data_IF_563180918968
#
_entry.id   IF_563180918968
#
_cell.length_a   1.000
_cell.length_b   1.000
_cell.length_c   1.000
_cell.angle_alpha   90.00
_cell.angle_beta   90.00
_cell.angle_gamma   90.00
#
_symmetry.space_group_name_H-M   'P 1'
#
loop_
_entity.id
_entity.type
_entity.pdbx_description
1 polymer ?
#
# COMPACT_ATOMS: atom_id res chain seq x y z
N UNK A 1 -17.91 17.21 6.96
CA UNK A 1 -17.45 15.95 6.45
C UNK A 1 -16.13 16.25 5.97
N UNK A 2 -14.69 15.84 6.31
CA UNK A 2 -13.66 15.79 6.00
C UNK A 2 -13.13 15.29 4.42
N UNK A 3 -13.21 15.88 3.25
CA UNK A 3 -12.93 15.68 2.10
C UNK A 3 -11.39 15.25 1.59
N UNK A 4 -11.52 14.07 1.40
CA UNK A 4 -10.32 13.19 1.52
C UNK A 4 -10.27 12.56 -0.22
N UNK A 5 -9.09 13.28 -1.27
CA UNK A 5 -8.59 12.96 -2.34
C UNK A 5 -7.63 11.58 -2.48
N UNK A 6 -8.21 10.79 -3.12
CA UNK A 6 -7.47 9.64 -3.28
C UNK A 6 -6.39 9.49 -4.68
N UNK A 7 -5.23 9.40 -4.76
CA UNK A 7 -4.61 9.47 -5.82
C UNK A 7 -4.07 8.07 -5.97
N UNK A 8 -4.50 7.70 -6.79
CA UNK A 8 -3.74 5.62 -7.76
C UNK A 8 -5.27 5.25 -7.11
N UNK A 9 -6.16 5.68 -7.42
CA UNK A 9 -7.05 4.45 -6.70
C UNK A 9 -7.58 3.25 -7.15
N UNK A 10 -7.16 2.83 -8.13
CA UNK A 10 -7.42 1.65 -9.09
C UNK A 10 -6.17 0.99 -8.82
N UNK A 11 -5.11 1.28 -7.99
CA UNK A 11 -3.99 0.27 -7.54
C UNK A 11 -4.12 -0.68 -6.00
N UNK A 12 -3.54 -1.74 -5.86
CA UNK A 12 -3.97 -2.05 -4.68
C UNK A 12 -3.84 -2.03 -3.08
N UNK A 13 -3.21 -0.51 -3.21
CA UNK A 13 -3.55 -0.15 -1.38
C UNK A 13 -4.78 1.16 -1.97
N UNK A 14 -5.04 1.95 -3.07
CA UNK A 14 -5.54 2.78 -2.84
C UNK A 14 -7.01 2.46 -3.44
N UNK A 15 -7.73 0.99 -4.27
CA UNK A 15 -8.98 0.89 -4.41
C UNK A 15 -9.28 0.18 -2.47
N UNK A 16 -8.51 -0.13 -1.52
CA UNK A 16 -8.90 -0.36 -0.70
C UNK A 16 -9.03 0.76 1.06
N UNK A 17 -8.68 1.46 0.11
CA UNK A 17 -8.53 2.96 0.44
C UNK A 17 -9.69 3.52 0.20
N UNK A 18 -10.26 3.61 -0.53
CA UNK A 18 -11.36 4.09 -1.20
C UNK A 18 -12.71 3.40 -0.62
N UNK A 19 -12.46 1.99 -0.59
CA UNK A 19 -14.19 1.18 -0.65
C UNK A 19 -13.83 1.28 0.90
N UNK A 20 -13.12 1.04 1.89
CA UNK A 20 -12.57 0.91 3.52
C UNK A 20 -13.44 2.67 3.96
N UNK A 21 -13.00 3.50 3.54
CA UNK A 21 -13.35 5.02 4.17
C UNK A 21 -14.59 5.17 3.23
N UNK A 22 -15.03 4.75 2.45
CA UNK A 22 -16.58 5.07 1.39
C UNK A 22 -17.48 4.25 2.76
N UNK A 23 -17.15 3.16 3.10
CA UNK A 23 -17.58 2.28 3.92
C UNK A 23 -17.96 2.87 4.92
N UNK A 24 -17.40 4.14 5.49
CA UNK A 24 -17.68 4.14 6.84
C UNK A 24 -18.29 5.93 7.20
N UNK A 25 -19.00 6.08 5.92
CA UNK A 25 -19.93 7.22 5.59
C UNK A 25 -20.05 8.41 6.29
N UNK A 26 -18.08 8.66 6.29
CA UNK A 26 -17.44 9.89 7.34
C UNK A 26 -16.66 10.79 6.23
N UNK A 27 -16.63 10.81 5.10
CA UNK A 27 -15.83 11.50 4.46
C UNK A 27 -16.91 11.90 3.20
N UNK A 28 -16.16 12.49 2.51
CA UNK A 28 -16.49 13.38 1.18
C UNK A 28 -14.95 12.81 0.17
N UNK A 29 -15.65 11.78 -0.46
CA UNK A 29 -14.56 10.84 -1.22
C UNK A 29 -14.22 11.75 -2.36
N UNK A 30 -13.07 11.74 -3.25
CA UNK A 30 -12.65 12.03 -4.62
C UNK A 30 -11.51 10.93 -4.76
N UNK A 31 -11.59 10.27 -6.07
CA UNK A 31 -10.52 9.80 -6.72
C UNK A 31 -9.92 9.77 -7.90
N UNK A 32 -8.70 9.80 -8.18
CA UNK A 32 -8.09 10.13 -9.56
C UNK A 32 -7.49 8.34 -9.41
N UNK A 33 -7.50 8.37 -10.87
CA UNK A 33 -7.12 6.87 -11.60
C UNK A 33 -6.15 7.73 -12.35
N UNK A 34 -5.50 6.69 -13.32
CA UNK A 34 -4.58 6.97 -14.57
C UNK A 34 -5.50 7.04 -15.83
N UNK A 35 -5.88 5.99 -16.02
CA UNK A 35 -6.92 5.19 -17.37
C UNK A 35 -8.17 5.23 -16.78
N UNK A 36 -8.64 4.11 -16.10
CA UNK A 36 -9.66 3.58 -16.20
C UNK A 36 -10.43 4.22 -14.67
N UNK A 37 -11.78 4.80 -14.53
CA UNK A 37 -12.26 4.94 -13.34
C UNK A 37 -12.72 3.97 -12.38
N UNK A 38 -12.12 4.46 -10.96
CA UNK A 38 -12.67 3.21 -10.23
C UNK A 38 -14.00 3.49 -10.06
N UNK A 39 -14.72 4.82 -9.60
CA UNK A 39 -16.13 4.89 -9.43
C UNK A 39 -16.62 6.00 -10.94
N UNK A 40 -18.04 6.25 -11.07
CA UNK A 40 -18.99 7.29 -11.81
C UNK A 40 -17.92 8.51 -11.99
N UNK A 41 -17.12 8.95 -11.03
CA UNK A 41 -17.23 10.39 -10.70
C UNK A 41 -15.31 10.00 -10.42
N UNK A 42 -14.71 9.44 -10.62
CA UNK A 42 -12.98 9.30 -10.74
C UNK A 42 -12.84 10.59 -11.86
N UNK A 43 -11.68 11.41 -11.40
CA UNK A 43 -10.84 12.16 -12.26
C UNK A 43 -9.52 11.26 -12.81
N UNK A 44 -9.46 11.70 -13.89
CA UNK A 44 -8.41 10.59 -14.98
C UNK A 44 -7.39 11.60 -15.24
N UNK A 45 -6.00 10.98 -14.24
CA UNK A 45 -4.88 11.90 -14.60
C UNK A 45 -3.95 11.55 -15.04
N UNK A 46 -3.20 11.81 -15.86
CA UNK A 46 -1.16 11.50 -16.41
C UNK A 46 -0.60 12.31 -15.16
N UNK A 47 -0.24 11.29 -14.28
CA UNK A 47 0.85 12.49 -12.86
C UNK A 47 1.82 13.51 -13.95
N UNK A 48 2.31 13.98 -15.21
CA UNK A 48 3.05 14.33 -16.04
C UNK A 48 2.09 15.38 -16.16
N UNK A 49 0.63 15.84 -15.74
CA UNK A 49 0.05 16.78 -16.09
C UNK A 49 -0.19 17.56 -15.27
N UNK A 50 0.62 18.32 -14.71
CA UNK A 50 0.34 19.19 -13.32
C UNK A 50 -0.68 20.06 -13.32
N UNK A 51 -0.98 20.99 -14.34
CA UNK A 51 -2.21 21.75 -14.58
C UNK A 51 -3.38 21.35 -13.95
N UNK A 52 -3.65 19.89 -15.03
CA UNK A 52 -5.15 19.51 -14.15
C UNK A 52 -4.76 18.83 -13.15
N UNK A 53 -3.99 18.07 -12.46
CA UNK A 53 -3.53 18.41 -10.82
C UNK A 53 -3.87 19.31 -10.11
N UNK A 54 -3.22 20.35 -10.65
CA UNK A 54 -3.62 22.02 -9.76
C UNK A 54 -4.91 22.21 -10.10
N UNK A 55 -5.75 21.40 -11.13
CA UNK A 55 -7.65 21.74 -11.34
C UNK A 55 -8.25 21.32 -10.27
N UNK A 56 -7.54 19.66 -10.08
CA UNK A 56 -8.44 19.16 -9.18
C UNK A 56 -8.24 19.27 -7.79
N UNK A 57 -6.99 19.67 -7.13
CA UNK A 57 -6.59 20.12 -5.91
C UNK A 57 -7.39 21.20 -5.70
N UNK A 58 -7.47 22.26 -6.73
CA UNK A 58 -8.48 23.64 -6.51
C UNK A 58 -10.11 23.46 -6.56
N UNK A 59 -10.26 22.45 -7.06
CA UNK A 59 -11.68 22.38 -7.45
C UNK A 59 -12.13 21.77 -6.42
N UNK A 60 -12.10 20.40 -5.97
CA UNK A 60 -12.10 19.34 -4.89
C UNK A 60 -11.78 20.32 -3.68
N UNK A 61 -10.70 20.97 -2.96
CA UNK A 61 -9.91 20.92 -2.01
C UNK A 61 -10.27 20.38 -1.18
N UNK A 62 -8.85 19.19 -1.10
CA UNK A 62 -9.41 18.20 0.03
C UNK A 62 -8.77 18.63 1.24
N UNK A 63 -9.14 17.85 2.50
CA UNK A 63 -8.81 18.41 3.85
C UNK A 63 -7.19 17.47 3.68
N UNK A 64 -7.65 15.99 3.12
CA UNK A 64 -6.37 15.39 2.88
C UNK A 64 -6.26 15.05 1.79
N UNK A 65 -5.05 14.60 1.56
CA UNK A 65 -5.08 13.77 0.18
C UNK A 65 -3.90 12.30 0.01
N UNK A 66 -4.51 11.23 -0.22
CA UNK A 66 -3.82 10.12 -0.19
C UNK A 66 -3.02 9.60 -0.92
N UNK A 67 -1.65 9.22 -1.11
CA UNK A 67 -0.79 9.03 -2.42
C UNK A 67 -0.39 7.76 -2.20
N UNK A 68 -1.21 7.18 -3.30
CA UNK A 68 -0.89 5.65 -3.35
C UNK A 68 -0.65 5.42 -4.84
N UNK A 69 -0.08 6.17 -5.34
CA UNK A 69 0.83 6.34 -6.76
C UNK A 69 2.07 5.83 -6.27
N UNK A 70 2.48 4.49 -7.14
CA UNK A 70 3.84 4.35 -7.45
C UNK A 70 3.75 2.99 -8.66
N UNK A 71 5.48 3.04 -8.73
CA UNK A 71 5.97 1.63 -10.00
C UNK A 71 6.42 0.98 -8.90
N UNK A 72 6.15 -0.03 -8.71
CA UNK A 72 6.80 -1.57 -8.32
C UNK A 72 7.88 -1.91 -8.93
N UNK A 73 8.23 -3.03 -8.53
CA UNK A 73 9.36 -4.08 -8.58
C UNK A 73 9.76 -3.85 -10.36
N UNK A 74 9.17 -5.02 -11.13
CA UNK A 74 9.19 -4.73 -11.88
C UNK A 74 9.36 -3.85 -13.17
N UNK A 75 8.29 -2.90 -12.74
CA UNK A 75 7.68 -1.51 -13.74
C UNK A 75 9.23 -0.81 -13.57
N UNK A 76 9.95 -0.43 -11.90
CA UNK A 76 11.21 0.12 -11.75
C UNK A 76 12.29 -0.80 -12.96
N UNK A 77 12.23 -1.46 -12.84
CA UNK A 77 13.48 -2.41 -13.53
C UNK A 77 13.36 -2.41 -15.01
N UNK A 78 11.98 -2.16 -15.66
CA UNK A 78 12.00 -1.87 -16.75
C UNK A 78 12.35 -0.23 -17.51
N UNK A 79 11.85 0.40 -16.23
CA UNK A 79 12.49 1.55 -16.65
C UNK A 79 12.47 2.40 -15.80
N UNK A 80 13.46 3.04 -15.27
CA UNK A 80 14.71 3.58 -14.51
C UNK A 80 13.94 5.08 -14.10
N UNK A 81 13.56 6.01 -15.63
CA UNK A 81 12.97 6.86 -15.56
C UNK A 81 11.98 7.19 -14.94
N UNK A 82 10.74 6.53 -15.29
CA UNK A 82 9.28 6.40 -14.12
C UNK A 82 9.64 5.92 -13.36
N UNK A 83 10.54 5.46 -12.25
CA UNK A 83 10.84 4.77 -11.09
C UNK A 83 11.44 6.34 -10.33
N UNK A 84 12.43 7.12 -10.97
CA UNK A 84 12.48 7.94 -10.57
C UNK A 84 11.62 9.00 -10.35
N UNK A 85 10.89 9.61 -11.55
CA UNK A 85 9.81 10.68 -11.71
C UNK A 85 8.21 10.23 -10.37
N UNK A 86 8.10 8.80 -10.72
CA UNK A 86 6.64 8.62 -9.94
C UNK A 86 7.12 8.34 -8.24
N UNK A 87 8.45 7.47 -7.88
CA UNK A 87 8.63 6.89 -6.80
C UNK A 87 9.34 7.98 -5.94
N UNK A 88 10.01 9.44 -6.56
CA UNK A 88 10.94 10.00 -5.95
C UNK A 88 10.69 11.09 -6.19
N UNK A 89 10.42 11.71 -7.11
CA UNK A 89 10.17 13.39 -7.42
C UNK A 89 8.81 13.80 -7.37
N UNK A 90 7.56 12.83 -7.64
CA UNK A 90 6.27 13.24 -7.47
C UNK A 90 5.96 13.33 -6.02
N UNK A 91 5.60 12.36 -5.05
CA UNK A 91 5.83 12.64 -3.59
C UNK A 91 6.42 13.98 -3.18
N UNK A 92 7.37 14.49 -3.52
CA UNK A 92 7.91 15.75 -3.08
C UNK A 92 7.17 17.04 -3.73
N UNK A 93 6.94 16.65 -5.42
CA UNK A 93 6.29 17.60 -6.07
C UNK A 93 4.73 18.00 -5.89
N UNK A 94 3.97 16.72 -5.47
CA UNK A 94 2.45 17.02 -4.67
C UNK A 94 2.74 17.61 -3.45
N UNK A 95 4.24 17.81 -2.22
CA UNK A 95 3.76 18.24 -0.98
C UNK A 95 3.97 19.45 -1.80
N UNK A 96 4.69 20.19 -2.36
CA UNK A 96 4.97 21.49 -2.84
C UNK A 96 3.60 21.70 -3.38
N UNK A 97 2.88 21.09 -4.45
CA UNK A 97 1.70 21.84 -4.52
C UNK A 97 0.59 21.58 -3.95
N UNK A 98 0.09 20.72 -2.82
CA UNK A 98 -0.23 20.92 -1.80
C UNK A 98 -0.06 22.24 -1.06
N UNK A 99 1.03 22.68 -0.35
CA UNK A 99 1.49 23.77 -0.11
C UNK A 99 1.10 25.06 -0.19
N UNK A 100 1.34 25.21 -1.64
CA UNK A 100 1.11 26.77 -2.63
C UNK A 100 -0.59 26.53 -3.07
N UNK A 101 -1.81 25.50 -3.19
CA UNK A 101 -2.51 25.32 -3.76
C UNK A 101 -3.33 25.58 -3.13
N UNK A 102 -3.23 24.66 -1.56
CA UNK A 102 -4.08 23.77 -0.42
C UNK A 102 -3.60 23.99 0.60
N UNK A 103 -3.18 24.98 1.31
CA UNK A 103 -2.41 25.07 2.11
C UNK A 103 -2.84 24.44 3.45
N UNK A 104 -3.86 24.52 3.58
CA UNK A 104 -4.53 23.69 5.32
C UNK A 104 -4.49 22.08 5.07
N UNK A 105 -4.33 21.37 3.86
CA UNK A 105 -4.44 20.40 2.98
C UNK A 105 -2.98 19.52 3.79
N UNK A 106 -3.16 18.23 3.92
CA UNK A 106 -2.40 16.84 4.82
C UNK A 106 -2.11 16.25 3.52
N UNK A 107 -0.90 15.59 3.27
CA UNK A 107 -0.35 14.88 2.18
C UNK A 107 -0.45 13.69 3.23
N UNK A 108 -0.88 12.51 2.50
CA UNK A 108 -0.23 11.03 3.28
C UNK A 108 0.11 9.99 2.47
N UNK A 109 1.82 9.64 2.75
CA UNK A 109 2.27 9.13 1.36
C UNK A 109 2.51 7.81 1.73
N UNK A 110 2.32 6.59 0.85
CA UNK A 110 2.82 5.24 0.99
C UNK A 110 3.97 4.81 0.63
N UNK A 111 4.71 4.48 1.55
CA UNK A 111 6.36 4.05 1.25
C UNK A 111 6.59 2.74 1.73
N UNK A 112 8.14 2.49 1.49
CA UNK A 112 7.95 0.46 1.45
C UNK A 112 9.02 -0.02 2.36
N UNK A 113 9.27 -1.11 3.07
CA UNK A 113 9.92 -1.60 3.81
C UNK A 113 11.22 -2.08 2.83
N UNK A 114 10.96 -1.99 1.34
CA UNK A 114 12.28 -2.47 0.94
C UNK A 114 13.14 -1.00 0.32
N UNK A 115 13.35 0.01 1.11
CA UNK A 115 14.09 1.08 1.74
C UNK A 115 15.50 0.20 2.25
N UNK A 116 15.25 -0.29 2.81
CA UNK A 116 16.01 -1.46 3.46
C UNK A 116 16.16 -2.82 2.51
N UNK A 117 17.85 -2.87 2.85
CA UNK A 117 18.54 -4.21 1.81
C UNK A 117 18.05 -5.38 1.96
N UNK A 118 17.29 -5.95 3.98
CA UNK A 118 17.18 -7.21 4.06
C UNK A 118 18.06 -7.40 4.98
N UNK A 119 19.33 -7.15 5.04
CA UNK A 119 20.57 -7.94 6.02
C UNK A 119 20.52 -8.02 7.31
N UNK A 120 19.30 -6.85 8.31
CA UNK A 120 19.27 -6.85 9.32
C UNK A 120 18.05 -7.52 10.34
N UNK A 121 17.17 -6.65 9.51
CA UNK A 121 15.52 -7.53 10.10
C UNK A 121 15.51 -6.28 11.60
N UNK A 122 13.91 -6.27 11.82
CA UNK A 122 13.86 -5.45 13.12
C UNK A 122 14.03 -4.31 12.23
N UNK A 123 14.18 -3.52 11.26
CA UNK A 123 14.49 -2.09 11.30
C UNK A 123 13.75 -1.20 11.88
N UNK A 124 14.33 -0.70 12.53
CA UNK A 124 14.02 0.80 13.46
C UNK A 124 13.59 2.16 12.52
N UNK A 125 12.68 3.17 12.84
CA UNK A 125 12.95 4.51 12.35
C UNK A 125 14.16 5.12 12.04
N UNK A 126 15.38 4.59 12.68
CA UNK A 126 16.44 5.12 12.43
C UNK A 126 17.81 4.62 12.03
N UNK A 127 17.50 3.44 11.57
CA UNK A 127 17.97 2.64 10.67
C UNK A 127 18.69 3.00 9.02
N UNK A 128 19.69 2.85 8.86
CA UNK A 128 20.38 3.47 7.41
C UNK A 128 19.28 2.21 6.41
N UNK A 129 18.63 3.35 5.12
CA UNK A 129 17.97 3.18 4.14
C UNK A 129 19.38 2.63 3.40
N UNK A 130 19.50 1.65 2.97
CA UNK A 130 20.42 0.80 2.48
C UNK A 130 19.96 -0.42 1.34
N UNK A 131 18.94 0.26 0.52
CA UNK A 131 18.28 -0.73 -0.68
C UNK A 131 19.16 -0.45 -1.82
N UNK A 132 19.55 -1.20 -2.47
CA UNK A 132 20.25 -1.20 -3.83
C UNK A 132 19.32 -1.56 -4.97
N UNK A 133 18.44 -2.13 -5.11
CA UNK A 133 17.32 -1.98 -5.83
C UNK A 133 17.18 -0.60 -6.48
N UNK A 134 16.56 -0.16 -7.76
CA UNK A 134 16.22 0.89 -8.76
C UNK A 134 14.86 1.12 -7.57
N UNK A 135 13.67 0.20 -7.09
CA UNK A 135 12.70 0.68 -6.71
C UNK A 135 12.90 0.56 -4.60
N UNK A 136 13.64 -0.02 -4.20
CA UNK A 136 13.34 0.82 -3.08
C UNK A 136 14.94 2.01 -2.78
N UNK A 137 15.51 2.42 -3.75
CA UNK A 137 16.40 3.63 -3.59
C UNK A 137 14.80 4.82 -4.38
N UNK A 138 14.26 4.84 -5.08
CA UNK A 138 13.23 5.52 -5.35
C UNK A 138 12.39 6.00 -4.27
N UNK A 139 12.02 5.02 -3.60
CA UNK A 139 11.03 4.81 -2.97
C UNK A 139 11.80 5.98 -1.58
N UNK A 140 12.47 5.69 -1.13
CA UNK A 140 13.48 6.09 -0.12
C UNK A 140 13.70 7.67 -0.50
N UNK A 141 13.75 7.95 -1.58
CA UNK A 141 14.20 8.99 -2.01
C UNK A 141 13.01 10.26 -2.14
N UNK A 142 11.83 9.43 -1.89
CA UNK A 142 10.42 9.92 -2.18
C UNK A 142 9.82 10.03 -1.07
N UNK A 143 9.92 9.36 0.13
CA UNK A 143 9.95 9.66 1.73
C UNK A 143 9.54 11.52 1.72
N UNK A 144 8.63 11.86 1.83
CA UNK A 144 8.17 13.31 2.26
C UNK A 144 8.38 13.24 3.81
N UNK A 145 8.87 14.66 4.36
CA UNK A 145 9.73 14.42 5.75
C UNK A 145 9.65 16.06 6.36
N UNK A 146 8.28 16.56 6.61
CA UNK A 146 7.89 17.82 6.44
C UNK A 146 7.38 17.85 7.70
N UNK A 147 6.59 19.26 8.96
CA UNK A 147 5.87 19.67 9.73
C UNK A 147 4.31 19.58 9.53
N UNK A 148 3.55 18.66 8.27
CA UNK A 148 2.54 18.63 7.75
C UNK A 148 2.21 17.64 7.14
N UNK A 149 2.98 16.94 6.14
CA UNK A 149 2.29 15.64 5.57
C UNK A 149 3.02 14.61 6.60
N UNK A 150 1.97 13.37 6.21
CA UNK A 150 3.05 12.00 6.82
C UNK A 150 3.17 11.22 5.77
N UNK A 151 4.98 10.56 5.94
CA UNK A 151 4.53 9.18 4.95
C UNK A 151 4.70 8.31 6.00
N UNK A 152 3.68 6.74 5.29
CA UNK A 152 4.14 5.48 5.98
C UNK A 152 4.85 4.71 5.43
N UNK A 153 5.64 4.15 6.02
CA UNK A 153 6.63 2.90 5.69
C UNK A 153 5.91 1.75 5.90
N UNK A 154 5.56 1.35 5.15
CA UNK A 154 5.39 -0.47 5.46
C UNK A 154 5.54 -1.60 4.04
N UNK A 155 5.17 -2.91 4.38
CA UNK A 155 5.00 -3.99 3.48
C UNK A 155 3.27 -4.03 3.10
N UNK A 156 2.71 -4.33 2.01
CA UNK A 156 1.58 -4.50 2.02
C UNK A 156 1.20 -5.97 1.47
N UNK A 157 -0.03 -6.42 1.68
CA UNK A 157 -0.24 -7.53 0.95
C UNK A 157 -1.72 -7.60 0.49
N UNK A 158 -2.72 -7.73 -0.04
CA UNK A 158 -4.32 -7.97 -0.21
C UNK A 158 -4.46 -7.77 -1.87
N UNK A 159 -5.95 -7.84 -2.16
CA UNK A 159 -6.30 -8.19 -3.28
C UNK A 159 -5.75 -7.18 -4.45
N UNK A 160 -6.08 -7.59 -6.01
CA UNK A 160 -5.73 -6.22 -6.58
C UNK A 160 -6.91 -6.68 -7.38
N UNK A 161 -7.32 -5.21 -8.30
CA UNK A 161 -8.49 -5.09 -9.28
C UNK A 161 -8.40 -5.65 -10.80
N UNK A 162 -7.00 -5.75 -10.92
CA UNK A 162 -5.96 -6.11 -11.95
C UNK A 162 -6.41 -7.19 -12.25
N UNK A 163 -6.07 -7.91 -13.44
CA UNK A 163 -6.55 -9.13 -13.52
C UNK A 163 -5.34 -9.93 -13.79
N UNK A 164 -4.11 -9.01 -13.88
CA UNK A 164 -2.53 -8.92 -14.38
C UNK A 164 -2.10 -8.48 -13.06
N UNK A 165 -2.14 -8.98 -11.66
CA UNK A 165 -1.24 -7.96 -10.86
C UNK A 165 -0.31 -8.96 -10.72
N UNK A 166 0.91 -8.25 -9.49
CA UNK A 166 2.12 -8.69 -9.32
C UNK A 166 2.12 -8.71 -7.53
N UNK A 167 0.83 -8.08 -6.78
CA UNK A 167 1.39 -8.86 -5.31
C UNK A 167 1.45 -10.45 -5.22
N UNK A 168 1.91 -10.81 -3.74
CA UNK A 168 1.90 -11.89 -3.31
C UNK A 168 1.13 -12.49 -3.05
N UNK A 169 -0.31 -11.75 -3.07
CA UNK A 169 -1.69 -12.52 -2.49
C UNK A 169 -2.14 -12.84 -4.13
N UNK A 170 -2.01 -12.18 -5.30
CA UNK A 170 -2.72 -12.17 -6.67
C UNK A 170 -1.78 -13.35 -6.99
N UNK A 171 -0.63 -13.75 -6.57
CA UNK A 171 0.58 -14.20 -7.36
C UNK A 171 0.02 -15.97 -6.98
N UNK A 172 -0.56 -16.13 -5.26
CA UNK A 172 -1.34 -17.38 -4.87
C UNK A 172 -1.96 -18.18 -5.49
N UNK A 173 -3.02 -16.74 -5.31
CA UNK A 173 -4.30 -17.26 -5.58
C UNK A 173 -4.83 -17.68 -7.51
N UNK A 174 -3.94 -16.69 -8.25
CA UNK A 174 -3.40 -17.35 -9.45
C UNK A 174 -2.55 -18.66 -9.55
N UNK A 175 -2.73 -18.98 -8.72
CA UNK A 175 -1.46 -20.60 -8.45
C UNK A 175 -2.68 -21.71 -7.68
N UNK A 176 -3.95 -21.03 -7.37
CA UNK A 176 -4.49 -22.02 -6.18
C UNK A 176 -4.49 -22.89 -6.73
N UNK A 177 -4.88 -23.41 -8.09
CA UNK A 177 -5.17 -24.89 -8.63
C UNK A 177 -3.62 -25.87 -9.05
N UNK A 178 -3.21 -25.32 -8.46
CA UNK A 178 -1.72 -25.67 -8.66
C UNK A 178 -1.44 -27.04 -7.34
N UNK A 179 -0.76 -28.32 -7.26
CA UNK A 179 -0.47 -29.15 -6.44
C UNK A 179 -0.18 -28.84 -5.53
N UNK A 180 0.96 -28.15 -5.48
CA UNK A 180 2.02 -27.28 -4.57
C UNK A 180 2.36 -26.45 -4.87
N UNK A 181 2.80 -25.53 -4.22
CA UNK A 181 3.73 -24.14 -4.33
C UNK A 181 4.67 -23.84 -3.64
N UNK A 182 6.14 -23.63 -3.56
CA UNK A 182 6.79 -23.25 -2.97
C UNK A 182 6.84 -22.03 -1.57
N UNK A 183 7.13 -22.02 -0.50
CA UNK A 183 7.28 -20.81 1.10
C UNK A 183 8.30 -20.75 1.29
N UNK A 184 9.15 -19.57 0.77
CA UNK A 184 10.59 -19.15 1.40
C UNK A 184 10.77 -19.20 2.91
N UNK A 185 11.41 -19.99 3.64
CA UNK A 185 11.31 -20.45 5.29
C UNK A 185 12.67 -19.19 5.70
N UNK A 186 13.08 -18.58 4.60
CA UNK A 186 14.24 -17.69 5.40
C UNK A 186 13.66 -15.84 4.85
N UNK A 187 13.06 -15.76 4.09
CA UNK A 187 12.37 -14.61 3.32
C UNK A 187 11.38 -14.02 4.59
N UNK A 188 11.72 -13.23 5.62
CA UNK A 188 11.19 -12.32 6.72
C UNK A 188 10.14 -11.41 6.37
N UNK A 189 8.65 -11.47 6.47
CA UNK A 189 8.13 -10.13 6.18
C UNK A 189 7.54 -9.60 7.62
N UNK A 190 7.02 -8.43 7.88
CA UNK A 190 6.16 -7.45 8.74
C UNK A 190 5.38 -6.89 8.28
N UNK A 191 4.53 -7.05 7.32
CA UNK A 191 3.71 -5.99 6.62
C UNK A 191 2.22 -6.16 7.69
N UNK A 192 1.35 -5.15 6.55
CA UNK A 192 -0.14 -5.28 7.26
C UNK A 192 -1.32 -5.87 5.92
N UNK A 193 -2.43 -6.13 5.98
CA UNK A 193 -3.19 -6.15 4.84
C UNK A 193 -3.70 -4.86 4.09
N UNK A 194 -3.92 -4.47 3.07
CA UNK A 194 -4.60 -3.12 2.36
C UNK A 194 -5.76 -2.65 2.82
N UNK A 195 -6.44 -3.74 3.74
CA UNK A 195 -7.66 -3.08 4.75
C UNK A 195 -6.74 -3.13 5.76
N UNK A 196 -6.17 -3.20 6.60
CA UNK A 196 -5.39 -2.36 7.65
C UNK A 196 -4.85 -1.37 7.41
N UNK A 197 -3.76 -1.07 6.02
CA UNK A 197 -3.04 -0.18 5.89
C UNK A 197 -4.41 0.85 5.79
N UNK A 198 -5.28 0.60 5.30
CA UNK A 198 -6.71 1.76 5.10
C UNK A 198 -7.26 1.79 6.41
N UNK A 199 -7.35 1.20 7.82
CA UNK A 199 -7.80 1.88 8.92
C UNK A 199 -6.82 2.27 9.64
N UNK A 200 -5.32 2.23 9.18
CA UNK A 200 -4.55 3.05 9.71
C UNK A 200 -4.32 4.50 8.90
N UNK A 201 -5.21 4.29 7.80
CA UNK A 201 -5.35 5.63 7.27
C UNK A 201 -6.42 6.49 7.85
N UNK A 202 -7.64 5.98 8.26
CA UNK A 202 -8.59 6.60 8.40
C UNK A 202 -7.90 7.24 9.92
N UNK A 203 -7.08 6.44 10.75
CA UNK A 203 -6.65 7.20 11.78
C UNK A 203 -5.81 8.16 11.99
N UNK A 204 -5.24 7.95 11.05
CA UNK A 204 -3.87 8.90 10.32
C UNK A 204 -4.79 10.25 10.01
N UNK A 205 -6.19 10.06 9.28
CA UNK A 205 -6.83 11.79 9.30
C UNK A 205 -7.32 12.36 9.76
N UNK A 206 -8.06 11.37 11.23
CA UNK A 206 -8.75 11.47 12.84
C UNK A 206 -7.67 12.18 13.65
N UNK A 207 -6.17 11.95 13.36
CA UNK A 207 -5.13 12.44 14.27
C UNK A 207 -4.09 13.08 13.59
N UNK A 208 -3.46 14.04 14.53
CA UNK A 208 -2.34 14.82 14.01
C UNK A 208 -1.20 14.46 13.97
N UNK A 209 -0.97 12.87 13.30
CA UNK A 209 0.34 11.82 12.88
C UNK A 209 0.66 12.63 11.88
N UNK A 210 2.28 12.77 11.94
CA UNK A 210 2.88 13.33 11.14
C UNK A 210 4.26 13.16 11.07
N UNK A 211 5.29 13.30 9.91
CA UNK A 211 6.25 13.21 9.18
C UNK A 211 6.15 11.64 8.81
N UNK A 212 7.34 11.21 9.36
CA UNK A 212 7.77 9.49 8.74
C UNK A 212 7.56 8.80 9.98
N UNK A 213 6.13 7.61 9.52
CA UNK A 213 6.06 6.49 10.67
C UNK A 213 6.33 5.30 9.91
N UNK A 214 6.61 4.18 10.73
CA UNK A 214 6.64 2.81 10.11
C UNK A 214 5.13 2.17 10.72
N UNK A 215 4.93 1.25 10.13
CA UNK A 215 3.89 1.03 10.00
C UNK A 215 4.20 -0.79 10.44
N UNK A 216 3.81 -1.87 11.28
CA UNK A 216 3.70 -2.95 11.34
C UNK A 216 3.28 -3.36 12.91
N UNK A 217 2.61 -4.77 13.05
CA UNK A 217 2.12 -5.68 13.97
C UNK A 217 3.65 -5.91 15.05
N UNK A 218 4.66 -5.60 14.85
CA UNK A 218 5.68 -5.82 15.65
C UNK A 218 5.86 -7.39 15.40
N UNK A 219 5.52 -8.05 15.15
CA UNK A 219 5.54 -9.11 14.59
C UNK A 219 6.18 -9.88 13.36
N UNK A 220 7.26 -11.04 13.03
CA UNK A 220 7.84 -11.60 11.97
C UNK A 220 7.00 -12.68 11.65
N UNK A 221 7.14 -12.96 10.30
CA UNK A 221 6.34 -14.20 9.67
C UNK A 221 7.32 -14.18 8.33
N UNK A 222 7.70 -15.23 8.36
CA UNK A 222 8.15 -16.03 6.81
C UNK A 222 7.03 -16.19 5.87
N UNK A 223 7.98 -15.76 4.27
CA UNK A 223 7.01 -15.91 3.54
C UNK A 223 6.26 -17.32 3.55
N UNK A 224 6.64 -18.79 3.84
CA UNK A 224 6.24 -20.06 3.97
C UNK A 224 4.64 -19.66 5.08
N UNK A 225 5.05 -19.37 6.06
CA UNK A 225 3.77 -19.27 7.31
C UNK A 225 2.81 -18.31 6.47
N UNK A 226 3.09 -17.01 6.10
CA UNK A 226 2.45 -15.99 5.81
C UNK A 226 1.25 -17.14 4.64
N UNK A 227 2.09 -17.28 3.59
CA UNK A 227 1.19 -17.95 2.52
C UNK A 227 -0.10 -19.53 2.94
N UNK A 228 0.92 -20.12 4.19
CA UNK A 228 0.00 -21.34 4.54
C UNK A 228 -1.32 -20.23 5.24
N UNK A 229 -1.09 -19.05 6.17
CA UNK A 229 -2.26 -18.74 6.94
C UNK A 229 -2.99 -18.08 5.97
N UNK A 230 -2.88 -17.53 5.01
CA UNK A 230 -3.52 -17.17 3.79
C UNK A 230 -4.19 -18.29 2.96
N UNK A 231 -3.89 -19.29 2.73
CA UNK A 231 -4.40 -20.33 2.42
C UNK A 231 -5.58 -21.38 3.22
N UNK A 232 -4.89 -21.26 4.25
CA UNK A 232 -5.88 -21.59 5.27
C UNK A 232 -7.26 -20.71 5.69
N UNK A 233 -6.75 -19.61 5.57
CA UNK A 233 -8.20 -18.33 5.66
C UNK A 233 -8.96 -17.91 4.61
N UNK A 234 -8.11 -18.47 3.20
CA UNK A 234 -9.32 -18.67 1.87
C UNK A 234 -9.48 -19.81 1.40
N UNK A 235 -9.68 -20.94 2.28
CA UNK A 235 -9.82 -22.08 1.98
C UNK A 235 -8.89 -22.49 0.64
N UNK A 236 -8.01 -22.77 0.32
CA UNK A 236 -7.18 -22.56 -0.92
C UNK A 236 -6.41 -24.24 -1.15
N UNK A 237 -6.80 -25.22 -2.22
CA UNK A 237 -6.67 -26.16 -1.88
C UNK A 237 -5.41 -26.66 -2.34
N UNK A 238 -4.53 -25.91 -2.56
CA UNK A 238 -3.18 -25.73 -2.86
C UNK A 238 -2.23 -26.06 -1.63
N UNK A 239 -1.12 -26.85 -2.15
CA UNK A 239 -0.06 -26.95 -0.94
C UNK A 239 1.06 -26.09 -0.55
N UNK A 240 1.36 -25.42 0.69
CA UNK A 240 2.56 -24.81 0.59
C UNK A 240 3.92 -25.99 1.19
N UNK A 241 4.44 -25.57 0.79
CA UNK A 241 6.07 -26.79 0.56
C UNK A 241 7.31 -25.62 0.96
N UNK A 242 7.82 -25.86 2.06
CA UNK A 242 9.18 -25.24 2.95
C UNK A 242 10.28 -25.12 2.00
N UNK A 243 10.78 -24.24 1.56
CA UNK A 243 11.83 -23.95 0.80
C UNK A 243 12.79 -22.98 1.38
N UNK A 244 14.08 -22.97 1.27
CA UNK A 244 15.32 -21.97 1.92
C UNK A 244 14.90 -20.52 0.88
N UNK A 245 15.16 -21.11 -0.32
CA UNK A 245 15.19 -19.63 -1.12
C UNK A 245 15.72 -18.41 -0.69
N UNK A 246 15.34 -17.31 -0.89
CA UNK A 246 15.86 -15.82 -0.83
C UNK A 246 16.18 -15.73 0.52
N UNK A 247 17.07 -15.68 1.19
CA UNK A 247 17.93 -15.20 2.60
C UNK A 247 17.22 -13.86 2.32
N UNK A 248 16.46 -12.83 2.96
CA UNK A 248 15.82 -11.55 3.32
C UNK A 248 14.92 -10.97 4.36
N UNK A 249 15.26 -10.23 5.42
CA UNK A 249 14.18 -10.15 6.66
C UNK A 249 14.49 -8.30 6.10
N UNK A 250 13.56 -7.69 5.59
CA UNK A 250 13.09 -6.58 5.91
C UNK A 250 12.12 -6.12 6.72
N UNK A 251 12.15 -6.82 7.85
CA UNK A 251 10.91 -6.48 8.78
C UNK A 251 11.32 -5.42 9.76
N UNK A 252 10.29 -4.83 9.91
CA UNK A 252 10.20 -3.33 10.43
C UNK A 252 9.77 -3.35 11.82
N UNK A 253 10.17 -2.36 12.87
CA UNK A 253 9.06 -1.97 14.02
C UNK A 253 8.61 -0.70 13.94
N UNK A 254 7.13 -1.01 13.75
CA UNK A 254 6.00 0.16 14.14
C UNK A 254 6.93 1.22 15.23
N UNK A 255 6.35 2.38 14.45
CA UNK A 255 6.71 3.70 15.30
C UNK A 255 5.61 4.80 15.82
N UNK A 256 3.74 3.68 15.50
CA UNK A 256 2.86 4.75 15.74
C UNK A 256 2.56 4.23 17.16
N UNK A 257 2.65 4.57 18.02
CA UNK A 257 2.54 4.19 19.53
C UNK A 257 1.11 3.93 19.85
N UNK A 258 0.31 4.95 19.11
CA UNK A 258 -1.29 4.89 19.60
C UNK A 258 -2.61 4.19 18.77
N UNK A 259 -1.72 3.45 18.21
CA UNK A 259 -2.34 2.13 16.88
C UNK A 259 -1.66 1.11 16.60
N UNK A 260 -2.65 0.05 17.59
CA UNK A 260 -2.60 -1.52 17.76
C UNK A 260 -2.69 -2.01 16.36
N UNK A 261 -1.88 -2.81 15.49
CA UNK A 261 -2.24 -3.38 14.54
C UNK A 261 -2.49 -4.56 15.07
N UNK A 262 -3.24 -5.47 14.33
CA UNK A 262 -3.69 -6.31 14.75
C UNK A 262 -2.74 -8.01 14.60
N UNK A 263 -3.37 -8.87 14.61
CA UNK A 263 -2.02 -10.28 14.76
C UNK A 263 -2.48 -10.48 12.92
N UNK A 264 -1.68 -11.09 12.39
CA UNK A 264 -1.98 -11.55 11.25
C UNK A 264 -2.97 -12.43 10.62
N UNK A 265 -3.49 -13.59 11.39
CA UNK A 265 -4.61 -14.02 11.37
C UNK A 265 -5.95 -13.62 11.37
N UNK A 266 -6.14 -12.10 12.76
CA UNK A 266 -6.84 -11.14 12.27
C UNK A 266 -7.39 -10.29 10.88
N UNK A 267 -6.34 -9.87 10.65
CA UNK A 267 -5.66 -8.84 9.66
C UNK A 267 -6.30 -9.84 8.34
N UNK A 268 -6.05 -10.96 8.20
CA UNK A 268 -6.42 -11.96 6.90
C UNK A 268 -8.38 -12.31 7.04
N UNK A 269 -8.60 -12.87 8.44
CA UNK A 269 -9.16 -12.57 8.53
C UNK A 269 -10.69 -11.78 8.39
N UNK A 270 -10.12 -10.14 8.58
CA UNK A 270 -10.76 -9.35 8.58
C UNK A 270 -10.65 -8.80 6.84
N UNK A 271 -9.83 -9.19 6.06
CA UNK A 271 -9.75 -8.86 4.40
C UNK A 271 -10.54 -9.89 3.92
N UNK A 272 -10.71 -11.29 4.25
CA UNK A 272 -11.69 -12.20 3.98
C UNK A 272 -12.79 -11.83 3.71
N UNK A 273 -13.44 -11.24 5.00
CA UNK A 273 -14.37 -10.79 5.60
C UNK A 273 -15.19 -9.84 4.38
N UNK A 274 -14.01 -8.45 4.40
CA UNK A 274 -14.11 -7.58 3.73
C UNK A 274 -14.50 -7.55 2.26
N UNK A 275 -13.44 -9.00 1.41
CA UNK A 275 -13.76 -9.53 0.54
C UNK A 275 -15.28 -10.28 -0.03
N UNK A 276 -15.68 -10.99 0.93
CA UNK A 276 -16.57 -11.34 0.83
C UNK A 276 -18.11 -10.44 0.91
N UNK A 277 -17.95 -9.52 1.41
CA UNK A 277 -19.09 -8.17 1.46
C UNK A 277 -18.85 -8.02 0.03
N UNK A 278 -17.76 -8.10 -0.87
CA UNK A 278 -18.14 -7.04 -1.88
C UNK A 278 -17.33 -7.56 -2.93
N UNK A 279 -17.84 -8.89 -2.64
CA UNK A 279 -17.56 -9.71 -4.15
C UNK A 279 -17.62 -9.26 -5.48
N UNK A 280 -18.04 -8.31 -5.69
CA UNK A 280 -18.51 -7.76 -7.04
C UNK A 280 -17.42 -6.88 -7.66
N UNK A 281 -16.36 -7.07 -6.63
CA UNK A 281 -15.19 -6.29 -6.93
C UNK A 281 -13.86 -6.95 -7.36
N UNK A 282 -14.14 -8.01 -6.55
CA UNK A 282 -13.23 -9.29 -6.76
C UNK A 282 -13.59 -10.49 -7.44
N UNK A 283 -14.21 -10.31 -8.06
CA UNK A 283 -14.63 -11.45 -9.40
C UNK A 283 -13.71 -12.46 -9.53
N UNK A 284 -12.15 -12.19 -9.70
CA UNK A 284 -10.86 -13.07 -9.83
C UNK A 284 -10.73 -13.82 -9.36
N UNK A 285 -11.38 -13.78 -7.52
CA UNK A 285 -11.35 -14.30 -6.40
C UNK A 285 -12.62 -15.27 -5.96
N UNK A 286 -13.51 -14.93 -7.08
CA UNK A 286 -14.99 -15.63 -6.55
C UNK A 286 -15.08 -16.86 -6.18
N UNK A 287 -14.42 -17.37 -6.64
CA UNK A 287 -14.45 -19.02 -5.57
C UNK A 287 -14.58 -19.03 -4.93
N UNK A 288 -13.54 -18.12 -4.12
CA UNK A 288 -12.89 -18.67 -3.06
C UNK A 288 -13.26 -17.37 -1.82
N UNK A 289 -14.64 -16.75 -2.02
CA UNK A 289 -15.08 -15.84 -1.31
C UNK A 289 -16.68 -16.43 -0.72
#
# INVERSE_FOLDING_TARGET
MKKVLILGAGGMAGHMVYYYLDSLQKYRLYTVCHKTSLTGHSFILDIHDTNTLTNILVDTQPDVIVNCIGVLIKGSQKSIKDAVYINAYYPHLLSDFIGKNVKSSKLIHISTDCVFSGNKGNYTFDDKKDALDVYGMTKNLGEVINGRDLTIRTSIIGPELKKNGEGLFHWLFSNRTAQELNGYTKSVWSGVTTLELAKTIDFAITTDLIGLQQLSNNKQITKYELLKLITATFNLPVEIKPVDGVISDKSIVSSISDYTVPSYSVMLQDLHNFMSKNKKLYTQYEETL
#
